data_IF_176431595444
#
_entry.id   IF_176431595444
#
_cell.length_a   1.000
_cell.length_b   1.000
_cell.length_c   1.000
_cell.angle_alpha   90.00
_cell.angle_beta   90.00
_cell.angle_gamma   90.00
#
_symmetry.space_group_name_H-M   'P 1'
#
loop_
_entity.id
_entity.type
_entity.pdbx_description
1 polymer ?
#
# COMPACT_ATOMS: atom_id res chain seq x y z
N UNK A 1 13.39 9.94 1.94
CA UNK A 1 12.88 11.61 2.13
C UNK A 1 11.48 11.43 3.24
N UNK A 2 11.72 12.22 4.86
CA UNK A 2 10.08 12.77 5.04
C UNK A 2 9.26 13.16 4.32
N UNK A 3 7.92 12.83 4.21
CA UNK A 3 7.20 13.21 2.88
C UNK A 3 6.67 14.56 3.24
N UNK A 4 6.77 15.58 2.18
CA UNK A 4 6.04 16.55 2.88
C UNK A 4 5.31 17.14 0.96
N UNK A 5 4.75 18.15 1.04
CA UNK A 5 3.58 18.88 -0.32
C UNK A 5 5.49 19.30 -1.14
N UNK A 6 6.12 19.72 -0.49
CA UNK A 6 7.45 20.39 -1.56
C UNK A 6 8.31 19.02 -1.93
N UNK A 7 8.43 18.16 -1.33
CA UNK A 7 8.92 16.63 -1.92
C UNK A 7 8.01 16.25 -2.81
N UNK A 8 6.67 15.94 -2.47
CA UNK A 8 6.25 15.39 -3.90
C UNK A 8 5.84 16.00 -4.80
N UNK A 9 5.68 17.07 -4.58
CA UNK A 9 5.41 18.36 -5.73
C UNK A 9 6.78 18.42 -6.72
N UNK A 10 7.97 17.84 -6.00
CA UNK A 10 8.95 17.68 -6.64
C UNK A 10 9.63 16.48 -7.32
N UNK A 11 9.15 15.69 -6.67
CA UNK A 11 8.70 14.11 -7.52
C UNK A 11 7.82 14.16 -8.65
N UNK A 12 6.95 14.73 -8.54
CA UNK A 12 5.99 14.54 -10.11
C UNK A 12 6.43 15.34 -10.75
N UNK A 13 6.94 16.54 -10.69
CA UNK A 13 7.63 17.68 -11.41
C UNK A 13 8.83 16.65 -12.45
N UNK A 14 10.00 16.26 -11.72
CA UNK A 14 10.77 15.46 -11.88
C UNK A 14 10.68 14.33 -13.19
N UNK A 15 9.38 13.24 -12.41
CA UNK A 15 9.11 12.75 -13.59
C UNK A 15 8.15 12.71 -14.12
N UNK A 16 8.19 14.12 -14.42
CA UNK A 16 6.26 14.71 -15.37
C UNK A 16 5.30 13.46 -15.33
N UNK A 17 5.02 13.43 -13.86
CA UNK A 17 3.79 12.47 -13.42
C UNK A 17 2.64 13.53 -13.20
N UNK A 18 1.40 13.29 -13.74
CA UNK A 18 -0.11 14.04 -13.30
C UNK A 18 -0.99 13.04 -12.59
N UNK A 19 -1.05 13.66 -11.92
CA UNK A 19 -2.52 12.54 -10.79
C UNK A 19 -3.62 12.43 -11.86
N UNK A 20 -3.88 11.11 -12.25
CA UNK A 20 -4.95 10.17 -12.54
C UNK A 20 -6.10 10.42 -12.15
N UNK A 21 -6.95 11.10 -12.41
CA UNK A 21 -8.41 10.89 -11.05
C UNK A 21 -8.94 9.66 -11.72
N UNK A 22 -8.86 9.52 -12.91
CA UNK A 22 -9.45 7.85 -12.87
C UNK A 22 -9.03 6.80 -12.68
N UNK A 23 -8.25 6.68 -12.13
CA UNK A 23 -7.46 5.68 -11.05
C UNK A 23 -7.89 5.99 -9.83
N UNK A 24 -8.50 7.36 -9.01
CA UNK A 24 -8.42 7.41 -7.64
C UNK A 24 -7.08 7.97 -7.15
N UNK A 25 -6.16 8.20 -7.48
CA UNK A 25 -5.13 8.60 -7.46
C UNK A 25 -4.95 9.95 -6.14
N UNK A 26 -4.44 9.64 -5.08
CA UNK A 26 -4.30 10.57 -3.84
C UNK A 26 -3.41 10.38 -3.25
N UNK A 27 -2.24 10.88 -3.35
CA UNK A 27 -0.47 10.86 -2.83
C UNK A 27 -0.85 11.37 -1.45
N UNK A 28 -0.36 10.50 -0.05
CA UNK A 28 -0.22 10.40 0.99
C UNK A 28 0.69 11.82 1.21
N UNK A 29 0.34 13.17 1.55
CA UNK A 29 1.46 13.77 2.16
C UNK A 29 1.15 14.54 3.55
N UNK A 30 0.68 13.83 4.52
CA UNK A 30 0.46 13.94 5.73
C UNK A 30 1.14 13.07 6.77
N UNK A 31 2.40 13.67 7.43
CA UNK A 31 3.19 12.83 8.37
C UNK A 31 2.45 12.62 9.73
N UNK A 32 1.32 12.99 10.11
CA UNK A 32 0.87 12.37 11.30
C UNK A 32 0.19 11.36 10.90
N UNK A 33 -0.89 10.87 9.76
CA UNK A 33 -0.87 10.07 9.34
C UNK A 33 -0.73 9.20 9.08
N UNK A 34 0.84 9.17 8.41
CA UNK A 34 1.88 7.77 8.05
C UNK A 34 1.83 7.58 9.49
N UNK A 35 1.94 8.38 10.58
CA UNK A 35 2.82 7.59 12.02
C UNK A 35 1.64 6.73 12.57
N UNK A 36 0.15 7.73 12.48
CA UNK A 36 -0.74 6.90 12.62
C UNK A 36 -0.93 5.11 12.50
N UNK A 37 -0.61 5.52 10.96
CA UNK A 37 -0.57 4.11 10.23
C UNK A 37 0.62 3.35 10.68
N UNK A 38 1.85 3.72 10.72
CA UNK A 38 2.91 2.19 11.91
C UNK A 38 2.37 2.51 12.76
N UNK A 39 2.07 3.51 13.67
CA UNK A 39 1.98 2.83 15.16
C UNK A 39 0.95 1.84 15.03
N UNK A 40 -0.47 2.07 14.26
CA UNK A 40 -1.36 0.79 14.75
C UNK A 40 -0.95 -0.58 13.70
N UNK A 41 -0.41 -0.12 12.71
CA UNK A 41 0.08 -1.32 12.12
C UNK A 41 1.29 -2.14 12.89
N UNK A 42 1.91 -1.94 13.89
CA UNK A 42 3.48 -2.56 14.91
C UNK A 42 4.00 -2.96 13.86
N UNK A 43 4.38 -2.62 13.22
CA UNK A 43 5.73 -3.17 12.09
C UNK A 43 7.25 -3.75 13.23
N UNK A 44 7.16 -4.78 12.68
CA UNK A 44 8.71 -5.32 13.44
C UNK A 44 9.32 -5.15 12.16
N UNK A 45 10.34 -5.43 12.58
CA UNK A 45 11.42 -6.82 11.68
C UNK A 45 11.84 -8.19 11.34
N UNK A 46 10.43 -8.24 11.78
CA UNK A 46 9.75 -9.70 11.60
C UNK A 46 9.10 -10.03 10.64
N UNK A 47 8.17 -8.35 9.95
CA UNK A 47 7.52 -8.73 8.97
C UNK A 47 7.67 -8.13 8.08
N UNK A 48 7.18 -9.29 6.86
CA UNK A 48 7.15 -9.20 5.12
C UNK A 48 5.78 -8.67 4.94
N UNK A 49 5.96 -7.49 4.51
CA UNK A 49 4.97 -6.31 4.19
C UNK A 49 4.44 -6.35 2.69
N UNK A 50 3.12 -6.42 2.41
CA UNK A 50 2.57 -6.13 1.49
C UNK A 50 1.53 -5.06 1.53
N UNK A 51 2.40 -4.27 0.21
CA UNK A 51 2.03 -2.67 -0.33
C UNK A 51 1.31 -3.02 -1.33
N UNK A 52 0.32 -2.32 -1.39
CA UNK A 52 -1.02 -2.35 -3.18
C UNK A 52 -0.76 -0.73 -3.29
N UNK A 53 -0.69 -0.55 -3.89
CA UNK A 53 -0.87 0.93 -4.29
C UNK A 53 0.30 2.03 -3.70
N UNK A 54 1.43 1.29 -4.36
CA UNK A 54 3.09 2.14 -3.82
C UNK A 54 2.76 3.67 -3.71
N UNK A 55 1.96 3.99 -5.12
CA UNK A 55 1.94 5.53 -5.35
C UNK A 55 3.61 6.13 -5.62
N UNK A 56 3.84 7.64 -5.32
CA UNK A 56 4.90 7.88 -5.16
C UNK A 56 6.00 7.49 -4.38
N UNK A 57 5.94 6.38 -3.32
CA UNK A 57 6.62 5.89 -2.41
C UNK A 57 6.57 6.15 -1.04
N UNK A 58 5.63 7.68 -1.01
CA UNK A 58 5.54 7.86 0.69
C UNK A 58 5.46 7.01 1.99
N UNK A 59 4.27 5.68 1.52
CA UNK A 59 3.67 4.65 2.79
C UNK A 59 5.16 3.64 2.40
N UNK A 60 5.71 3.30 1.61
CA UNK A 60 6.49 2.26 1.29
C UNK A 60 7.88 2.64 1.79
N UNK A 61 8.05 3.99 2.07
CA UNK A 61 9.82 4.26 2.25
C UNK A 61 9.15 4.55 3.71
N UNK A 62 8.42 4.60 4.77
CA UNK A 62 8.23 4.44 5.83
C UNK A 62 8.12 3.30 6.38
N UNK A 63 7.51 1.96 5.47
CA UNK A 63 7.64 0.49 5.68
C UNK A 63 8.90 -0.30 5.45
N UNK A 64 9.82 0.52 4.64
CA UNK A 64 11.09 -0.43 4.61
C UNK A 64 11.79 0.23 5.87
N UNK A 65 11.87 1.57 6.78
CA UNK A 65 12.90 1.68 7.54
C UNK A 65 12.38 0.64 9.15
N UNK A 66 10.87 -0.42 8.81
CA UNK A 66 10.76 -0.84 9.95
C UNK A 66 10.40 -2.20 9.93
N UNK A 67 10.31 -2.74 8.66
CA UNK A 67 9.80 -4.22 7.93
C UNK A 67 10.89 -4.87 7.39
N UNK A 68 11.08 -5.58 7.75
CA UNK A 68 12.04 -7.06 7.27
C UNK A 68 12.25 -6.40 5.62
N UNK A 69 11.24 -6.80 5.12
CA UNK A 69 10.77 -7.28 3.59
C UNK A 69 9.42 -6.21 3.42
N UNK A 70 9.37 -5.30 2.40
CA UNK A 70 8.22 -4.69 1.51
C UNK A 70 8.15 -4.96 0.43
N UNK A 71 6.85 -5.84 -0.06
CA UNK A 71 6.54 -6.30 -1.43
C UNK A 71 5.24 -5.22 -1.81
N UNK A 72 5.90 -4.22 -2.94
CA UNK A 72 4.92 -2.84 -3.08
C UNK A 72 4.37 -3.26 -4.72
N UNK A 73 2.99 -3.44 -4.93
CA UNK A 73 2.33 -3.77 -5.99
C UNK A 73 1.85 -2.37 -6.54
N UNK A 74 1.87 -2.16 -8.11
CA UNK A 74 1.44 -0.81 -8.20
C UNK A 74 1.12 -0.94 -9.87
N UNK A 75 0.01 -0.63 -10.00
CA UNK A 75 -1.02 -0.66 -11.37
C UNK A 75 -0.46 0.38 -12.21
N UNK A 76 0.30 1.52 -12.15
CA UNK A 76 0.70 2.49 -13.01
C UNK A 76 1.72 2.46 -13.36
N UNK A 77 2.71 2.07 -14.19
CA UNK A 77 4.05 1.57 -14.99
C UNK A 77 4.55 3.30 -14.66
N UNK A 78 4.33 3.87 -14.67
CA UNK A 78 5.12 5.23 -14.73
C UNK A 78 5.31 5.36 -13.10
N UNK A 79 4.49 5.14 -12.19
CA UNK A 79 5.01 5.37 -10.51
C UNK A 79 5.84 3.77 -10.46
N UNK A 80 5.32 2.82 -10.94
CA UNK A 80 6.52 1.76 -11.18
C UNK A 80 8.04 2.56 -11.38
N UNK A 81 7.84 2.98 -12.36
CA UNK A 81 9.32 3.36 -12.57
C UNK A 81 10.13 4.22 -11.53
N UNK A 82 8.95 4.97 -10.73
CA UNK A 82 9.65 6.07 -9.88
C UNK A 82 9.82 5.08 -8.66
N UNK A 83 8.99 4.78 -7.98
CA UNK A 83 9.63 3.22 -7.21
C UNK A 83 10.38 2.72 -7.41
N UNK A 84 10.80 1.96 -8.88
CA UNK A 84 12.45 1.51 -8.54
C UNK A 84 13.29 2.39 -8.67
N UNK A 85 13.24 3.91 -9.43
CA UNK A 85 14.29 4.53 -9.54
C UNK A 85 14.66 5.09 -7.83
N UNK A 86 13.74 5.39 -6.89
CA UNK A 86 13.63 6.02 -5.36
C UNK A 86 13.96 4.89 -4.77
N UNK A 87 13.94 3.43 -4.85
CA UNK A 87 14.13 2.28 -3.78
C UNK A 87 15.57 1.63 -4.65
N UNK A 88 15.81 1.67 -5.76
CA UNK A 88 16.82 1.40 -6.65
C UNK A 88 18.66 0.54 -5.55
N UNK A 89 18.52 1.44 -4.45
CA UNK A 89 19.59 0.95 -3.37
C UNK A 89 19.31 0.24 -2.62
N UNK A 90 17.76 0.04 -2.32
CA UNK A 90 17.55 -1.07 -1.10
C UNK A 90 17.38 -2.16 -2.09
N UNK A 91 17.75 -3.16 -0.77
CA UNK A 91 17.92 -5.09 -1.01
C UNK A 91 16.46 -5.25 -0.26
N UNK A 92 15.33 -4.72 0.39
CA UNK A 92 14.48 -5.08 1.26
C UNK A 92 12.85 -4.35 0.59
N UNK A 93 13.17 -4.32 -0.36
CA UNK A 93 11.91 -4.07 -1.26
C UNK A 93 11.91 -4.83 -2.47
N UNK A 94 11.19 -5.24 -3.09
CA UNK A 94 10.48 -5.53 -4.54
C UNK A 94 9.30 -4.87 -4.80
N UNK A 95 9.40 -4.61 -6.41
CA UNK A 95 8.00 -3.83 -6.96
C UNK A 95 7.63 -4.57 -8.16
N UNK A 96 6.58 -4.63 -8.00
CA UNK A 96 5.70 -5.11 -9.02
C UNK A 96 5.15 -4.27 -9.74
N UNK A 97 5.06 -4.50 -11.12
CA UNK A 97 3.87 -3.86 -12.08
C UNK A 97 2.25 -4.74 -12.01
N UNK A 98 1.05 -4.43 -11.54
CA UNK A 98 -0.23 -5.37 -11.54
C UNK A 98 -1.24 -4.87 -11.16
N UNK A 99 -2.21 -5.73 -11.97
CA UNK A 99 -3.67 -5.23 -11.32
C UNK A 99 -3.80 -5.88 -10.09
N UNK A 100 -3.95 -5.15 -9.38
CA UNK A 100 -4.12 -6.04 -7.99
C UNK A 100 -5.72 -6.71 -7.61
N UNK A 101 -6.26 -6.30 -8.43
CA UNK A 101 -7.54 -6.95 -8.45
C UNK A 101 -8.09 -8.48 -9.03
N UNK A 102 -7.03 -8.80 -9.84
CA UNK A 102 -6.73 -9.75 -11.30
C UNK A 102 -5.34 -10.72 -10.67
N UNK A 103 -4.37 -9.88 -9.95
CA UNK A 103 -3.36 -10.52 -9.48
C UNK A 103 -2.91 -11.95 -8.29
N UNK A 104 -2.99 -13.14 -8.86
CA UNK A 104 -2.71 -14.11 -7.83
C UNK A 104 -1.27 -13.47 -6.76
N UNK A 105 -1.80 -13.63 -5.61
CA UNK A 105 -0.53 -13.07 -4.36
C UNK A 105 0.11 -14.44 -3.48
N UNK A 106 -0.82 -15.44 -3.76
CA UNK A 106 -0.48 -16.84 -3.46
C UNK A 106 1.28 -17.13 -3.35
N UNK A 107 1.77 -17.56 -4.74
CA UNK A 107 3.22 -17.32 -5.22
C UNK A 107 4.12 -16.33 -4.18
N UNK A 108 3.68 -15.06 -4.18
CA UNK A 108 4.35 -14.10 -4.09
C UNK A 108 4.55 -14.67 -2.10
N UNK A 109 3.08 -14.51 -1.87
CA UNK A 109 2.51 -14.28 -0.57
C UNK A 109 3.70 -15.49 0.28
N UNK A 110 3.48 -16.86 -0.28
CA UNK A 110 4.37 -18.26 0.02
C UNK A 110 6.00 -17.65 -0.03
N UNK A 111 6.11 -17.20 -1.05
CA UNK A 111 7.58 -17.15 -1.58
C UNK A 111 9.02 -16.07 -0.33
N UNK A 112 7.62 -15.07 0.31
CA UNK A 112 8.71 -14.11 1.08
C UNK A 112 7.60 -13.74 2.35
N UNK A 113 6.95 -15.16 2.80
CA UNK A 113 6.48 -15.39 3.74
C UNK A 113 5.51 -14.09 4.51
N UNK A 114 4.91 -13.34 3.25
CA UNK A 114 3.99 -12.44 3.65
C UNK A 114 3.33 -12.22 4.58
N UNK A 115 2.98 -11.61 6.05
CA UNK A 115 2.49 -11.90 7.46
C UNK A 115 1.74 -10.38 7.30
N UNK A 116 1.62 -9.47 6.64
CA UNK A 116 0.74 -8.08 6.88
C UNK A 116 1.00 -6.89 5.64
N UNK A 117 -0.31 -6.76 6.09
CA UNK A 117 -0.67 -6.01 4.29
C UNK A 117 -0.71 -4.40 4.98
N UNK A 118 -0.14 -3.67 4.98
CA UNK A 118 -0.45 -1.90 5.19
C UNK A 118 -0.56 -1.15 3.76
N UNK A 119 -1.26 -0.46 3.55
CA UNK A 119 -1.69 -0.09 2.11
C UNK A 119 -2.46 1.30 2.52
N UNK A 120 -2.21 2.72 1.77
CA UNK A 120 -3.42 3.51 0.97
C UNK A 120 -4.28 2.84 -0.03
N UNK A 121 -5.88 2.67 0.23
CA UNK A 121 -5.94 2.21 -0.87
C UNK A 121 -6.79 3.08 -1.99
N UNK A 122 -6.63 3.10 -3.41
CA UNK A 122 -7.56 3.93 -4.12
C UNK A 122 -9.22 3.60 -3.95
N UNK A 123 -10.21 4.49 -3.71
CA UNK A 123 -11.23 4.07 -3.38
C UNK A 123 -12.49 3.41 -4.12
N UNK A 124 -12.19 3.43 -6.00
CA UNK A 124 -12.82 3.08 -6.59
C UNK A 124 -12.81 1.22 -6.29
N UNK A 125 -11.79 0.69 -5.86
CA UNK A 125 -11.20 -0.42 -5.81
C UNK A 125 -11.20 -0.94 -4.29
N UNK A 126 -11.43 -0.03 -3.22
CA UNK A 126 -10.95 -0.45 -2.32
C UNK A 126 -11.68 -2.15 -1.37
N UNK A 127 -12.62 -1.46 -1.40
CA UNK A 127 -14.05 -2.75 -1.08
C UNK A 127 -13.67 -3.82 -1.49
N UNK A 128 -13.52 -4.09 -2.70
CA UNK A 128 -13.73 -5.51 -3.78
C UNK A 128 -12.04 -6.29 -3.47
N UNK A 129 -11.15 -5.11 -3.57
CA UNK A 129 -10.35 -5.79 -2.96
C UNK A 129 -9.81 -6.11 -1.43
N UNK A 130 -10.41 -5.49 -0.42
CA UNK A 130 -10.36 -6.08 0.66
C UNK A 130 -10.85 -7.08 1.21
N UNK A 131 -12.12 -7.50 0.61
CA UNK A 131 -12.79 -8.99 0.59
C UNK A 131 -11.80 -9.55 -0.45
N UNK A 132 -11.14 -9.53 -1.53
CA UNK A 132 -10.80 -10.37 -2.20
C UNK A 132 -9.52 -10.78 -1.38
N UNK A 133 -8.51 -10.20 -0.59
CA UNK A 133 -7.41 -10.12 0.51
C UNK A 133 -7.53 -11.13 1.49
N UNK A 134 -8.98 -10.25 2.11
CA UNK A 134 -9.46 -10.94 3.56
C UNK A 134 -9.01 -12.66 3.00
N UNK A 135 -10.14 -13.37 2.10
CA UNK A 135 -10.79 -14.02 1.39
C UNK A 135 -10.16 -15.00 1.58
N UNK A 136 -9.03 -14.96 0.49
CA UNK A 136 -7.84 -15.52 -0.42
C UNK A 136 -6.90 -16.30 0.49
N UNK A 137 -6.19 -15.01 0.96
CA UNK A 137 -4.98 -14.76 2.15
C UNK A 137 -5.21 -14.82 3.53
N UNK A 138 -5.61 -15.88 3.73
CA UNK A 138 -5.48 -16.06 5.45
C UNK A 138 -3.92 -16.55 6.20
N UNK A 139 -3.05 -16.44 5.40
CA UNK A 139 -1.48 -16.40 5.64
C UNK A 139 -1.43 -15.02 6.62
N UNK A 140 -1.99 -14.11 5.90
CA UNK A 140 -2.13 -12.47 5.87
C UNK A 140 -2.45 -12.02 7.35
N UNK A 141 -1.79 -11.88 8.52
CA UNK A 141 -2.11 -11.99 9.72
C UNK A 141 -2.91 -10.37 10.46
N UNK A 142 -2.47 -9.31 9.54
CA UNK A 142 -2.88 -8.04 9.91
C UNK A 142 -3.31 -7.37 8.44
N UNK A 143 -4.39 -6.84 8.45
CA UNK A 143 -4.37 -6.02 7.19
C UNK A 143 -4.64 -4.31 7.98
N UNK A 144 -4.02 -3.52 7.16
CA UNK A 144 -3.88 -1.93 7.55
C UNK A 144 -3.97 -1.10 6.60
N UNK A 145 -5.54 -0.71 6.46
CA UNK A 145 -5.93 0.20 4.76
C UNK A 145 -6.28 1.21 5.41
N UNK A 146 -5.88 2.62 4.96
CA UNK A 146 -6.22 3.72 4.72
C UNK A 146 -7.41 4.07 3.54
N UNK A 147 -8.41 3.94 3.92
CA UNK A 147 -9.49 4.35 3.16
C UNK A 147 -10.76 5.57 3.29
N UNK A 148 -11.39 6.26 2.41
CA UNK A 148 -11.96 7.40 2.91
C UNK A 148 -13.41 6.83 4.05
N UNK A 149 -13.58 8.15 4.53
CA UNK A 149 -14.59 7.46 6.12
C UNK A 149 -15.27 6.73 5.51
N UNK A 150 -16.25 7.46 4.48
CA UNK A 150 -17.83 5.95 3.97
C UNK A 150 -17.49 4.82 3.99
N UNK A 151 -16.00 4.80 2.98
CA UNK A 151 -15.80 3.21 2.98
C UNK A 151 -15.50 2.45 4.51
N UNK A 152 -14.84 3.28 5.08
CA UNK A 152 -14.81 2.43 6.92
C UNK A 152 -15.89 2.29 7.04
N UNK A 153 -16.68 3.11 7.36
CA UNK A 153 -18.31 3.47 8.07
C UNK A 153 -18.89 1.44 7.45
N UNK A 154 -18.88 2.15 6.24
CA UNK A 154 -19.41 0.69 5.24
C UNK A 154 -18.96 -0.34 5.86
N UNK A 155 -17.38 -0.99 6.03
CA UNK A 155 -16.62 -2.29 6.67
C UNK A 155 -17.46 -2.56 7.82
N UNK A 156 -17.38 -1.04 8.51
CA UNK A 156 -17.54 -1.53 10.12
C UNK A 156 -19.28 -2.34 10.01
N UNK A 157 -20.47 -1.02 9.66
CA UNK A 157 -21.42 -1.65 9.57
C UNK A 157 -21.38 -3.43 8.46
N UNK A 158 -21.10 -3.98 7.55
CA UNK A 158 -20.75 -5.13 6.79
C UNK A 158 -20.07 -5.89 7.87
N UNK A 159 -19.31 -6.17 8.66
CA UNK A 159 -18.55 -6.66 9.74
C UNK A 159 -19.58 -7.10 11.09
N UNK A 160 -20.60 -5.88 10.99
CA UNK A 160 -21.52 -6.01 11.98
C UNK A 160 -22.83 -6.69 11.18
N UNK A 161 -23.23 -6.92 10.22
CA UNK A 161 -24.42 -7.45 9.61
C UNK A 161 -23.75 -9.21 9.27
N UNK A 162 -22.34 -9.64 9.29
CA UNK A 162 -22.20 -11.20 8.94
C UNK A 162 -21.62 -11.69 10.41
N UNK A 163 -21.84 -10.76 11.77
CA UNK A 163 -21.53 -11.37 12.73
C UNK A 163 -22.75 -11.89 13.71
N UNK A 164 -23.77 -12.65 12.76
CA UNK A 164 -25.22 -13.17 13.66
C UNK A 164 -25.30 -14.31 12.82
#
# INVERSE_FOLDING_TARGET
MIVNLSTTKKILREFDIKPKKRLGQHFLIDGNVLRKIIDVAKISNDDNVLEIGGGIGTLTEVLLRKANKVICVEYDAKLVSVLKELFKELNNVVIIQADALKYDFNPLIKKHSINKMVSNLPYNIALTLIFNMLNKYPEIKRYIVLVQAEIGERLTIIIFVFLF
#
